data_IF_987716144400
#
_entry.id   IF_987716144400
#
_cell.length_a   1.000
_cell.length_b   1.000
_cell.length_c   1.000
_cell.angle_alpha   90.00
_cell.angle_beta   90.00
_cell.angle_gamma   90.00
#
_symmetry.space_group_name_H-M   'P 1'
#
loop_
_entity.id
_entity.type
_entity.pdbx_description
1 polymer ?
#
# COMPACT_ATOMS: atom_id res chain seq x y z
N UNK A 1 -4.22 -13.03 13.40
CA UNK A 1 -2.83 -13.06 13.35
C UNK A 1 -2.22 -14.05 12.22
N UNK A 2 -1.13 -13.79 11.35
CA UNK A 2 -0.10 -14.62 10.88
C UNK A 2 0.60 -14.94 11.97
N UNK A 3 1.61 -16.25 11.72
CA UNK A 3 2.46 -16.89 12.77
C UNK A 3 3.83 -16.00 12.90
N UNK A 4 4.11 -15.12 11.54
CA UNK A 4 5.55 -14.24 12.09
C UNK A 4 4.84 -13.07 12.88
N UNK A 5 3.34 -12.63 12.69
CA UNK A 5 3.04 -11.45 13.51
C UNK A 5 2.57 -12.25 14.79
N UNK A 6 1.91 -13.06 15.34
CA UNK A 6 1.90 -13.23 16.57
C UNK A 6 3.19 -13.78 17.26
N UNK A 7 4.24 -14.20 16.61
CA UNK A 7 5.82 -14.51 17.02
C UNK A 7 6.24 -13.31 17.19
N UNK A 8 6.49 -12.11 16.56
CA UNK A 8 6.77 -10.76 17.06
C UNK A 8 5.84 -10.24 18.32
N UNK A 9 4.45 -10.20 18.20
CA UNK A 9 3.60 -9.81 19.71
C UNK A 9 4.10 -10.76 20.96
N UNK A 10 4.22 -12.13 21.04
CA UNK A 10 4.70 -12.55 21.72
C UNK A 10 6.34 -12.46 22.48
N UNK A 11 6.93 -11.73 21.73
CA UNK A 11 8.24 -11.26 21.70
C UNK A 11 8.06 -9.70 22.77
N UNK A 12 7.74 -8.71 21.60
CA UNK A 12 7.46 -7.92 22.15
C UNK A 12 6.66 -7.59 23.14
N UNK A 13 5.86 -8.55 23.62
CA UNK A 13 4.77 -8.39 25.11
C UNK A 13 4.82 -9.33 25.94
N UNK A 14 5.69 -10.48 25.65
CA UNK A 14 5.84 -11.29 26.56
C UNK A 14 6.64 -11.99 27.05
N UNK A 15 8.16 -10.90 26.79
CA UNK A 15 9.41 -11.39 27.03
C UNK A 15 9.54 -13.21 26.14
N UNK A 16 8.83 -13.82 25.46
CA UNK A 16 9.44 -14.97 24.81
C UNK A 16 10.74 -14.73 23.40
N UNK A 17 11.57 -15.82 24.46
CA UNK A 17 13.00 -16.13 24.05
C UNK A 17 12.97 -17.07 22.71
N UNK A 18 11.80 -18.23 22.91
CA UNK A 18 12.04 -19.21 21.95
C UNK A 18 12.00 -18.53 19.99
N UNK A 19 12.68 -19.02 19.33
CA UNK A 19 13.11 -18.73 17.56
C UNK A 19 11.77 -19.09 17.16
N UNK A 20 11.83 -18.14 16.04
CA UNK A 20 10.13 -18.41 15.19
C UNK A 20 9.73 -19.83 14.55
N UNK A 21 10.68 -20.92 14.11
CA UNK A 21 10.23 -22.00 13.98
C UNK A 21 9.65 -22.88 14.97
N UNK A 22 10.12 -23.05 16.46
CA UNK A 22 9.16 -23.23 17.57
C UNK A 22 8.05 -22.61 17.37
N UNK A 23 7.28 -21.44 17.11
CA UNK A 23 6.72 -21.00 17.41
C UNK A 23 5.42 -21.48 16.75
N UNK A 24 6.27 -21.44 15.01
CA UNK A 24 5.31 -22.19 14.20
C UNK A 24 5.13 -23.62 14.29
N UNK A 25 6.00 -24.18 14.75
CA UNK A 25 5.75 -25.73 14.59
C UNK A 25 4.80 -25.74 15.74
N UNK A 26 4.67 -25.21 16.48
CA UNK A 26 3.90 -25.37 17.97
C UNK A 26 2.34 -25.06 17.47
N UNK A 27 2.12 -24.03 16.60
CA UNK A 27 0.81 -23.13 16.33
C UNK A 27 0.32 -24.74 14.94
N UNK A 28 1.52 -25.30 14.29
CA UNK A 28 0.55 -26.34 13.40
C UNK A 28 0.64 -27.81 13.89
N UNK A 29 1.35 -27.99 15.36
CA UNK A 29 0.89 -29.29 16.03
C UNK A 29 -0.71 -29.15 16.38
N UNK A 30 -0.30 -27.69 17.10
CA UNK A 30 -1.70 -27.46 17.64
C UNK A 30 -3.32 -26.81 17.16
N UNK A 31 -3.25 -27.82 15.66
CA UNK A 31 -4.06 -27.24 14.85
C UNK A 31 -4.30 -26.10 14.41
N UNK A 32 -4.27 -24.93 14.70
CA UNK A 32 -4.38 -23.45 15.01
C UNK A 32 -3.92 -22.77 13.93
N UNK A 33 -2.83 -23.21 13.07
CA UNK A 33 -2.80 -23.17 11.85
C UNK A 33 -2.64 -23.92 10.60
N UNK A 34 -2.96 -24.08 9.71
CA UNK A 34 -3.09 -24.54 8.08
C UNK A 34 -2.01 -24.34 7.24
N UNK A 35 -1.55 -25.67 7.01
CA UNK A 35 -0.20 -25.34 5.83
C UNK A 35 -0.80 -24.05 4.80
N UNK A 36 -0.01 -23.33 4.34
CA UNK A 36 -0.10 -22.74 2.88
C UNK A 36 -0.41 -23.56 1.94
N UNK A 37 -1.59 -22.83 0.94
CA UNK A 37 -1.92 -23.82 -0.37
C UNK A 37 -0.53 -23.48 -1.02
N UNK A 38 -0.32 -24.54 -1.64
CA UNK A 38 1.22 -24.44 -2.98
C UNK A 38 0.62 -23.42 -3.85
N UNK A 39 1.94 -22.59 -4.09
CA UNK A 39 2.07 -21.87 -4.59
C UNK A 39 1.89 -22.11 -6.07
N UNK A 40 1.00 -21.18 -6.70
CA UNK A 40 0.93 -21.47 -8.55
C UNK A 40 1.60 -20.75 -9.26
N UNK A 41 1.79 -21.08 -10.53
CA UNK A 41 3.07 -20.65 -11.45
C UNK A 41 3.70 -19.71 -11.18
N UNK A 42 5.10 -19.48 -11.70
CA UNK A 42 6.06 -17.94 -11.25
C UNK A 42 5.63 -16.88 -12.39
N UNK A 43 4.73 -15.83 -11.88
CA UNK A 43 4.74 -14.68 -12.57
C UNK A 43 5.80 -13.44 -13.08
N UNK A 44 6.13 -13.24 -14.36
CA UNK A 44 7.33 -12.87 -14.46
C UNK A 44 7.00 -11.20 -13.90
N UNK A 45 8.23 -11.06 -13.36
CA UNK A 45 8.27 -9.74 -12.33
C UNK A 45 9.10 -8.89 -13.30
N UNK A 46 8.14 -7.47 -13.31
CA UNK A 46 8.43 -6.27 -13.77
C UNK A 46 10.06 -6.01 -13.14
N UNK A 47 11.36 -5.95 -13.59
CA UNK A 47 12.26 -4.70 -12.56
C UNK A 47 12.15 -3.87 -12.13
N UNK A 48 12.70 -3.59 -10.51
CA UNK A 48 12.51 -2.45 -10.06
C UNK A 48 13.48 -1.31 -10.89
N UNK A 49 12.49 -0.04 -10.27
CA UNK A 49 13.75 0.75 -10.51
C UNK A 49 15.11 0.95 -9.96
N UNK A 50 16.29 1.32 -10.08
CA UNK A 50 17.67 1.12 -10.01
C UNK A 50 17.63 1.95 -8.42
N UNK A 51 17.38 3.45 -8.44
CA UNK A 51 17.82 4.26 -7.43
C UNK A 51 16.08 4.62 -6.73
N UNK A 52 16.12 4.91 -5.72
CA UNK A 52 15.28 5.24 -4.54
C UNK A 52 15.02 6.92 -5.13
N UNK A 53 13.48 7.41 -5.06
CA UNK A 53 13.17 8.46 -6.28
C UNK A 53 12.47 8.47 -6.87
N UNK A 54 13.29 7.56 -7.83
CA UNK A 54 12.76 7.21 -9.43
C UNK A 54 11.43 7.15 -9.98
N UNK A 55 10.81 6.11 -8.90
CA UNK A 55 9.75 6.25 -9.33
C UNK A 55 8.56 5.76 -8.22
N UNK A 56 7.47 6.34 -7.60
CA UNK A 56 7.02 6.07 -6.22
C UNK A 56 5.46 5.57 -6.92
N UNK A 57 5.03 4.95 -6.23
CA UNK A 57 3.33 4.44 -6.81
C UNK A 57 2.82 4.85 -5.48
N UNK A 58 1.70 5.38 -6.23
CA UNK A 58 0.18 5.68 -5.00
C UNK A 58 -0.88 4.90 -5.62
N UNK A 59 -1.36 4.12 -4.60
CA UNK A 59 -2.80 3.74 -4.60
C UNK A 59 -3.22 3.55 -3.45
N UNK A 60 -4.96 3.28 -3.29
CA UNK A 60 -5.76 2.62 -2.53
C UNK A 60 -5.91 1.67 -2.19
N UNK A 61 -7.01 1.45 -0.74
CA UNK A 61 -7.13 0.36 -0.30
C UNK A 61 -8.31 0.38 0.09
N UNK A 62 -9.17 -0.19 -0.34
CA UNK A 62 -10.43 -0.11 0.72
C UNK A 62 -10.78 -1.64 1.87
N UNK A 63 -10.72 -1.32 2.83
CA UNK A 63 -10.56 -2.26 4.24
C UNK A 63 -11.42 -1.20 5.28
N UNK A 64 -12.21 -2.87 6.34
CA UNK A 64 -12.11 -2.00 7.37
C UNK A 64 -11.28 -1.91 8.36
N UNK A 65 -10.51 -0.96 8.27
CA UNK A 65 -8.83 -0.70 9.04
C UNK A 65 -8.92 -0.23 10.57
N UNK A 66 -9.82 0.46 11.01
CA UNK A 66 -10.35 0.24 12.08
C UNK A 66 -11.73 -0.21 12.74
N UNK A 67 -11.26 -1.07 13.82
CA UNK A 67 -12.84 -1.86 14.58
C UNK A 67 -13.47 -1.05 15.05
N UNK A 68 -14.52 -1.45 15.29
CA UNK A 68 -16.17 -0.74 14.74
C UNK A 68 -16.81 0.48 14.03
N UNK A 69 -15.67 1.27 12.54
CA UNK A 69 -15.98 1.60 11.46
C UNK A 69 -16.10 0.66 10.87
N UNK A 70 -16.82 2.15 9.87
CA UNK A 70 -17.04 1.98 8.35
C UNK A 70 -15.87 1.67 7.55
N UNK A 71 -16.01 0.40 6.56
CA UNK A 71 -14.93 0.55 5.61
C UNK A 71 -14.09 2.15 5.03
N UNK A 72 -13.27 2.08 5.19
CA UNK A 72 -12.39 3.34 4.05
C UNK A 72 -11.25 3.13 3.53
N UNK A 73 -10.75 3.68 2.56
CA UNK A 73 -9.60 3.45 2.07
C UNK A 73 -8.22 4.39 2.51
N UNK A 74 -7.39 2.85 2.39
CA UNK A 74 -6.23 3.69 2.49
C UNK A 74 -5.39 3.78 1.79
N UNK A 75 -4.48 5.29 1.86
CA UNK A 75 -4.24 5.71 0.87
C UNK A 75 -2.35 5.56 0.75
N UNK A 76 -1.64 4.85 0.06
CA UNK A 76 -0.45 4.50 0.63
C UNK A 76 0.67 4.87 -1.35
N UNK A 77 1.39 5.32 -0.95
CA UNK A 77 2.55 5.69 -1.26
C UNK A 77 4.22 5.40 -0.82
N UNK A 78 4.53 4.11 -2.06
CA UNK A 78 5.83 3.73 -1.88
C UNK A 78 6.87 4.12 -3.28
N UNK A 79 7.77 3.64 -2.31
CA UNK A 79 9.33 3.60 -3.76
C UNK A 79 9.19 2.37 -4.24
N UNK A 80 9.29 2.44 -5.52
CA UNK A 80 9.59 1.30 -6.70
C UNK A 80 10.94 0.37 -6.39
N UNK A 81 11.77 0.81 -6.17
CA UNK A 81 13.21 0.45 -5.68
C UNK A 81 13.07 -0.41 -4.65
N UNK A 82 12.96 0.51 -3.00
CA UNK A 82 12.75 -0.35 -1.77
C UNK A 82 11.76 -1.06 -1.59
N UNK A 83 10.50 -0.56 -2.14
CA UNK A 83 9.30 -0.69 -1.46
C UNK A 83 9.05 -0.39 0.11
N UNK A 84 10.08 1.14 0.46
CA UNK A 84 9.80 1.69 1.54
C UNK A 84 8.34 2.62 1.23
N UNK A 85 7.67 2.52 2.34
CA UNK A 85 6.24 3.46 2.14
C UNK A 85 6.56 4.91 3.15
N UNK A 86 6.45 6.09 2.12
CA UNK A 86 6.96 7.28 2.40
C UNK A 86 5.56 8.30 2.34
N UNK A 87 4.24 7.91 2.32
CA UNK A 87 3.23 8.65 2.80
C UNK A 87 2.00 7.06 3.31
N UNK A 88 0.96 6.97 4.05
CA UNK A 88 0.19 6.69 4.16
C UNK A 88 -0.78 7.05 5.76
N UNK A 89 -1.86 6.82 4.57
CA UNK A 89 -3.19 8.14 5.70
C UNK A 89 -4.35 7.29 5.21
N UNK A 90 -5.26 7.39 5.99
CA UNK A 90 -6.71 6.88 6.43
C UNK A 90 -7.63 8.15 5.64
N UNK A 91 -8.84 7.46 4.70
CA UNK A 91 -9.28 8.52 4.15
C UNK A 91 -11.10 7.90 4.09
N UNK A 92 -12.35 8.71 4.30
CA UNK A 92 -13.41 8.05 3.70
C UNK A 92 -13.14 7.82 2.34
N UNK A 93 -12.99 8.48 1.61
CA UNK A 93 -13.03 7.77 0.15
C UNK A 93 -11.39 8.19 -0.74
N UNK A 94 -11.13 7.54 -1.62
CA UNK A 94 -9.70 7.69 -2.31
C UNK A 94 -10.24 8.90 -3.42
N UNK A 95 -9.35 9.93 -3.67
CA UNK A 95 -9.66 10.94 -5.04
C UNK A 95 -8.66 11.57 -4.70
N UNK A 96 -9.09 13.39 -5.57
CA UNK A 96 -8.14 14.37 -5.87
C UNK A 96 -7.29 14.67 -4.46
N UNK A 97 -8.36 14.85 -3.53
CA UNK A 97 -7.57 15.53 -1.69
C UNK A 97 -6.97 14.47 -1.10
N UNK A 98 -7.34 13.30 -1.25
CA UNK A 98 -6.27 12.17 -0.65
C UNK A 98 -5.41 12.18 -1.61
N UNK A 99 -4.82 11.82 -2.95
CA UNK A 99 -4.03 11.75 -3.42
C UNK A 99 -3.05 12.93 -2.96
N UNK A 100 -3.69 14.70 -3.39
CA UNK A 100 -2.26 15.39 -2.61
C UNK A 100 -1.56 15.35 -1.53
N UNK A 101 -3.19 15.17 -0.87
CA UNK A 101 -2.37 15.05 0.95
C UNK A 101 -1.26 14.00 0.97
N UNK A 102 -1.07 12.84 0.09
CA UNK A 102 -0.35 11.61 0.33
C UNK A 102 0.92 12.40 -0.42
N UNK A 103 0.95 13.18 -2.01
CA UNK A 103 1.97 13.81 -2.60
C UNK A 103 2.78 14.46 -1.67
N UNK A 104 2.09 15.53 -0.97
CA UNK A 104 2.31 16.67 0.06
C UNK A 104 3.16 16.29 1.00
N UNK A 105 2.67 14.92 1.44
CA UNK A 105 3.53 14.02 2.63
C UNK A 105 4.75 14.03 1.51
N UNK A 106 4.95 13.16 0.62
CA UNK A 106 6.42 12.88 0.07
C UNK A 106 6.88 13.92 0.28
N UNK A 107 6.52 14.72 -0.60
CA UNK A 107 7.62 16.17 -1.55
C UNK A 107 8.05 17.08 -0.27
N UNK A 108 7.23 17.03 1.08
CA UNK A 108 7.53 17.58 2.21
C UNK A 108 8.69 16.34 3.16
N UNK A 109 8.77 15.59 3.22
CA UNK A 109 10.05 14.38 3.71
C UNK A 109 10.37 14.32 2.96
N UNK A 110 10.80 13.73 1.49
CA UNK A 110 11.73 13.00 1.34
C UNK A 110 11.65 14.00 -0.63
N UNK A 111 11.23 14.99 -0.52
CA UNK A 111 11.66 16.04 -1.66
C UNK A 111 10.54 15.58 -2.78
N UNK A 112 11.00 16.35 -4.19
CA UNK A 112 10.21 16.00 -5.66
C UNK A 112 11.40 14.45 -6.14
N UNK A 113 10.73 13.96 -6.79
CA UNK A 113 10.50 12.76 -7.25
C UNK A 113 10.64 12.63 -8.89
N UNK A 114 11.29 11.51 -9.46
CA UNK A 114 11.21 11.80 -10.98
C UNK A 114 9.60 11.20 -11.64
N UNK A 115 8.81 10.32 -10.97
CA UNK A 115 7.77 9.43 -11.90
C UNK A 115 7.00 8.86 -10.69
N UNK A 116 5.69 9.15 -10.60
CA UNK A 116 4.17 8.73 -10.59
C UNK A 116 3.32 7.28 -11.02
N UNK A 117 3.40 6.27 -10.80
CA UNK A 117 2.56 5.19 -11.09
C UNK A 117 1.63 5.00 -10.23
N UNK A 118 0.58 5.08 -10.83
CA UNK A 118 -0.59 5.33 -10.43
C UNK A 118 -1.71 4.07 -11.34
N UNK A 119 -2.89 3.96 -10.87
CA UNK A 119 -4.18 3.30 -11.75
C UNK A 119 -4.44 4.27 -12.77
N UNK A 120 -5.97 3.73 -13.40
CA UNK A 120 -6.21 5.34 -14.38
C UNK A 120 -7.47 5.06 -13.53
N UNK A 121 -7.56 5.47 -11.99
CA UNK A 121 -8.70 6.51 -11.98
C UNK A 121 -8.94 7.88 -12.22
N UNK A 122 -10.28 7.71 -12.55
CA UNK A 122 -10.88 9.47 -12.89
C UNK A 122 -10.17 10.76 -12.18
N UNK A 123 -9.68 10.32 -10.72
CA UNK A 123 -8.76 11.64 -10.08
C UNK A 123 -7.48 11.85 -10.84
N UNK A 124 -6.63 10.33 -11.67
CA UNK A 124 -5.50 10.22 -12.04
C UNK A 124 -5.70 10.84 -13.43
N UNK A 125 -6.01 10.36 -14.06
CA UNK A 125 -6.52 10.22 -15.94
C UNK A 125 -7.70 10.30 -16.16
N UNK A 126 -7.36 11.47 -17.06
CA UNK A 126 -8.67 11.62 -18.32
C UNK A 126 -9.06 10.38 -19.20
N UNK A 127 -10.23 9.67 -19.43
CA UNK A 127 -10.03 8.68 -20.12
C UNK A 127 -10.92 8.34 -21.23
N UNK A 128 -11.20 8.99 -22.59
CA UNK A 128 -12.08 9.12 -23.17
C UNK A 128 -13.30 8.12 -23.04
N UNK A 129 -13.22 7.15 -23.33
CA UNK A 129 -14.02 6.26 -23.45
C UNK A 129 -13.36 4.72 -22.41
N UNK A 130 -14.85 3.67 -21.72
CA UNK A 130 -13.94 3.08 -21.48
C UNK A 130 -12.71 1.81 -22.43
N UNK A 131 -11.83 1.20 -21.43
CA UNK A 131 -10.82 0.50 -22.66
C UNK A 131 -10.03 1.07 -23.25
N UNK A 132 -10.02 2.26 -23.53
CA UNK A 132 -8.96 3.15 -24.18
C UNK A 132 -8.06 3.88 -23.49
N UNK A 133 -7.12 4.19 -24.23
CA UNK A 133 -5.52 4.84 -23.42
C UNK A 133 -5.96 6.19 -22.55
N UNK A 134 -5.56 6.11 -21.61
CA UNK A 134 -5.45 8.07 -21.03
C UNK A 134 -5.15 8.50 -21.97
N UNK A 135 -5.86 10.37 -21.62
CA UNK A 135 -5.61 10.97 -22.68
C UNK A 135 -4.03 12.11 -22.22
N UNK A 136 -3.29 11.98 -23.54
CA UNK A 136 -1.66 12.78 -22.94
C UNK A 136 -2.60 14.47 -22.89
N UNK A 137 -3.80 14.99 -23.37
CA UNK A 137 -3.75 16.48 -24.06
C UNK A 137 -4.95 17.02 -22.58
N UNK A 138 -5.76 15.97 -22.05
CA UNK A 138 -6.32 16.27 -21.08
C UNK A 138 -6.20 16.00 -19.99
N UNK A 139 -5.52 17.01 -19.11
CA UNK A 139 -4.97 16.32 -17.88
C UNK A 139 -5.84 16.76 -16.67
N UNK A 140 -5.73 15.62 -15.56
CA UNK A 140 -6.51 15.55 -14.41
C UNK A 140 -5.93 16.45 -13.54
N UNK A 141 -6.53 17.23 -12.19
CA UNK A 141 -6.03 18.42 -11.76
C UNK A 141 -4.38 17.73 -10.99
N UNK A 142 -4.64 16.52 -10.50
CA UNK A 142 -3.19 15.77 -10.24
C UNK A 142 -2.23 15.68 -11.82
N UNK A 143 -2.59 15.01 -12.57
CA UNK A 143 -1.80 15.82 -13.97
C UNK A 143 -1.41 16.91 -13.95
N UNK A 144 -2.28 17.55 -14.00
CA UNK A 144 -1.57 19.22 -14.31
C UNK A 144 -1.21 19.55 -13.14
N UNK A 145 -0.76 19.50 -11.74
CA UNK A 145 0.15 19.55 -10.41
C UNK A 145 1.29 18.74 -10.96
N UNK A 146 1.52 16.95 -11.17
CA UNK A 146 2.37 16.96 -11.67
C UNK A 146 3.56 17.23 -12.75
N UNK A 147 2.90 17.79 -14.09
CA UNK A 147 3.50 17.98 -15.02
C UNK A 147 4.07 19.59 -14.87
N UNK A 148 3.36 20.86 -13.77
CA UNK A 148 3.92 21.53 -13.56
C UNK A 148 5.39 21.35 -12.11
N UNK A 149 5.47 20.33 -11.57
CA UNK A 149 6.69 19.76 -10.97
C UNK A 149 7.67 19.02 -11.26
N UNK A 150 7.35 19.01 -13.13
CA UNK A 150 8.08 18.08 -13.54
C UNK A 150 8.32 16.36 -13.56
N UNK A 151 6.80 15.93 -12.67
CA UNK A 151 6.92 14.08 -12.56
C UNK A 151 6.39 13.91 -13.46
N UNK A 152 6.93 13.03 -13.82
CA UNK A 152 6.20 12.10 -14.85
C UNK A 152 4.84 11.03 -14.46
N UNK A 153 4.14 10.94 -14.85
CA UNK A 153 2.67 10.78 -14.32
C UNK A 153 2.52 9.30 -15.51
N UNK A 154 2.56 8.21 -14.74
CA UNK A 154 2.67 6.83 -15.60
C UNK A 154 1.36 6.08 -15.12
N UNK A 155 0.51 5.72 -16.28
CA UNK A 155 -0.96 4.91 -15.99
C UNK A 155 -0.66 3.56 -16.15
N UNK A 156 -0.75 2.62 -15.11
CA UNK A 156 -0.84 1.19 -15.07
C UNK A 156 -1.99 0.41 -15.99
N UNK A 157 -1.76 -0.02 -17.05
CA UNK A 157 -2.73 -0.88 -17.89
C UNK A 157 -2.75 -2.19 -17.55
N UNK A 158 -2.09 -2.74 -16.77
CA UNK A 158 -2.06 -4.25 -16.30
C UNK A 158 -2.07 -4.57 -14.79
N UNK A 159 -2.62 -5.57 -14.73
CA UNK A 159 -2.73 -6.43 -12.85
C UNK A 159 -1.02 -6.20 -12.75
N UNK A 160 -0.32 -7.16 -13.07
CA UNK A 160 1.21 -7.32 -13.15
C UNK A 160 2.13 -6.24 -12.36
N UNK A 161 1.39 -4.95 -13.51
CA UNK A 161 2.23 -3.72 -12.75
C UNK A 161 1.74 -3.79 -11.66
N UNK A 162 0.61 -3.60 -11.13
CA UNK A 162 0.75 -3.10 -9.73
C UNK A 162 0.73 -4.45 -8.62
N UNK A 163 1.18 -5.35 -9.20
CA UNK A 163 1.68 -6.72 -7.92
C UNK A 163 2.44 -6.05 -6.65
N UNK A 164 3.15 -5.08 -7.16
CA UNK A 164 4.04 -4.43 -5.46
C UNK A 164 2.98 -3.94 -4.90
N UNK A 165 2.12 -2.83 -5.18
CA UNK A 165 0.84 -2.35 -4.25
C UNK A 165 -0.01 -3.38 -3.67
N UNK A 166 -0.63 -4.62 -4.15
CA UNK A 166 -1.06 -5.27 -3.88
C UNK A 166 -0.38 -6.48 -2.57
N UNK A 167 0.70 -6.53 -3.12
CA UNK A 167 1.47 -7.15 -1.87
C UNK A 167 1.58 -6.59 -0.55
N UNK A 168 1.88 -5.06 -0.90
CA UNK A 168 1.56 -4.23 0.33
C UNK A 168 0.15 -4.46 1.30
N UNK A 169 -0.20 -3.87 0.60
CA UNK A 169 -1.94 -3.87 0.77
C UNK A 169 -2.16 -4.78 1.33
N UNK A 170 -1.96 -6.15 0.71
CA UNK A 170 -2.16 -7.52 1.82
C UNK A 170 -1.70 -7.60 3.07
N UNK A 171 -0.31 -7.37 3.41
CA UNK A 171 0.16 -7.55 4.55
C UNK A 171 -0.27 -6.56 5.37
N UNK A 172 -0.91 -4.98 4.89
CA UNK A 172 -1.00 -4.32 6.28
C UNK A 172 -2.72 -4.55 6.32
N UNK A 173 -3.21 -5.20 5.26
CA UNK A 173 -5.15 -5.41 5.66
C UNK A 173 -4.75 -6.92 6.97
N UNK A 174 -3.67 -7.86 6.44
CA UNK A 174 -3.53 -8.56 7.68
C UNK A 174 -2.78 -8.03 8.80
N UNK A 175 -1.87 -6.59 8.97
CA UNK A 175 -1.75 -6.58 10.48
C UNK A 175 -1.82 -5.11 10.93
N UNK A 176 -2.26 -4.54 10.01
CA UNK A 176 -2.81 -2.30 10.35
C UNK A 176 -3.91 -2.81 11.58
N UNK A 177 -5.38 -3.62 11.04
CA UNK A 177 -6.03 -3.55 11.89
C UNK A 177 -6.21 -3.51 13.38
N UNK A 178 -5.30 -5.00 13.16
CA UNK A 178 -4.34 -5.71 14.20
C UNK A 178 -3.67 -4.93 15.17
N UNK A 179 -2.73 -4.29 14.95
CA UNK A 179 -2.20 -2.94 15.28
C UNK A 179 -2.86 -2.19 16.26
N UNK A 180 -3.60 -1.77 15.49
CA UNK A 180 -4.39 -0.44 16.12
C UNK A 180 -5.37 -1.23 16.97
N UNK A 181 -5.50 -1.47 16.70
CA UNK A 181 -6.55 -2.34 18.27
C UNK A 181 -5.97 -2.85 19.35
N UNK A 182 -4.35 -3.31 19.03
CA UNK A 182 -3.83 -3.47 19.96
C UNK A 182 -3.32 -1.72 20.78
N UNK A 183 -3.14 -1.11 20.14
CA UNK A 183 -2.49 0.41 20.34
C UNK A 183 -4.14 0.86 20.77
N UNK A 184 -5.15 0.12 20.88
CA UNK A 184 -6.39 0.68 21.59
C UNK A 184 -6.81 2.28 20.78
N UNK A 185 -6.63 2.26 19.58
CA UNK A 185 -6.55 3.16 18.28
C UNK A 185 -8.38 3.07 17.62
N UNK A 186 -8.97 3.98 18.41
CA UNK A 186 -10.48 3.76 17.89
C UNK A 186 -10.74 4.72 16.92
N UNK A 187 -10.31 5.45 16.29
CA UNK A 187 -10.43 7.31 15.47
C UNK A 187 -9.72 7.13 14.60
N UNK A 188 -9.93 7.81 13.00
CA UNK A 188 -9.00 8.10 12.45
C UNK A 188 -8.12 8.74 12.35
N UNK A 189 -8.24 10.15 12.94
CA UNK A 189 -7.69 11.17 13.78
C UNK A 189 -5.98 10.52 14.26
N UNK A 190 -6.55 9.98 15.12
CA UNK A 190 -5.37 9.27 16.35
C UNK A 190 -4.62 8.03 15.44
N UNK A 191 -5.01 7.10 14.23
CA UNK A 191 -4.76 6.42 13.30
C UNK A 191 -3.74 6.74 12.14
N UNK A 192 -3.84 8.54 11.66
CA UNK A 192 -3.04 9.29 10.90
C UNK A 192 -2.17 9.76 11.92
#
# INVERSE_FOLDING_TARGET
FTVKHFHEQLVKRHDYVLGYTVTKRSLHVAGLVRPAPKRSAHRKKRPRRPIRGMMLHQDGSRHVWIEGLAAMDLIVTLDDATSEIYAMHLVDEEGTASTFAGLREVVAGHGLFCALYSDRGSHYFHTPKAGEKVSKTQLTQVGRALAQLGIEHIAAYSPEARGRSERVFRTLQDRLPKELRLAGIKTVEAAN
#
